data_IF_237797655554
#
_entry.id   IF_237797655554
#
_cell.length_a   1.000
_cell.length_b   1.000
_cell.length_c   1.000
_cell.angle_alpha   90.00
_cell.angle_beta   90.00
_cell.angle_gamma   90.00
#
_symmetry.space_group_name_H-M   'P 1'
#
loop_
_entity.id
_entity.type
_entity.pdbx_description
1 polymer ?
#
# COMPACT_ATOMS: atom_id res chain seq x y z
N UNK A 1 -8.21 16.41 -11.79
CA UNK A 1 -8.02 15.84 -12.99
C UNK A 1 -7.75 14.04 -12.52
N UNK A 2 -8.39 13.28 -12.74
CA UNK A 2 -8.89 11.95 -13.07
C UNK A 2 -7.90 11.34 -13.77
N UNK A 3 -6.88 10.65 -13.92
CA UNK A 3 -6.00 10.52 -14.38
C UNK A 3 -6.51 8.92 -14.51
N UNK A 4 -7.01 8.97 -16.00
CA UNK A 4 -7.79 7.80 -16.31
C UNK A 4 -7.13 6.51 -16.18
N UNK A 5 -7.36 5.18 -15.38
CA UNK A 5 -6.60 4.32 -15.19
C UNK A 5 -6.41 3.61 -16.90
N UNK A 6 -5.40 2.99 -17.63
CA UNK A 6 -5.11 2.45 -18.70
C UNK A 6 -5.46 1.00 -18.07
N UNK A 7 -6.61 0.86 -18.78
CA UNK A 7 -7.21 -0.34 -18.76
C UNK A 7 -6.49 -1.30 -19.39
N UNK A 8 -6.31 -1.44 -20.36
CA UNK A 8 -5.32 -2.26 -21.79
C UNK A 8 -3.95 -2.70 -20.91
N UNK A 9 -2.73 -1.66 -20.40
CA UNK A 9 -1.97 -1.84 -19.70
C UNK A 9 -2.84 -3.30 -18.26
N UNK A 10 -3.44 -2.50 -17.30
CA UNK A 10 -4.17 -3.67 -16.34
C UNK A 10 -4.52 -4.68 -16.71
N UNK A 11 -5.21 -4.70 -17.78
CA UNK A 11 -5.58 -6.42 -18.70
C UNK A 11 -4.62 -6.91 -18.53
N UNK A 12 -3.43 -6.48 -19.13
CA UNK A 12 -1.96 -7.18 -19.21
C UNK A 12 -1.62 -7.78 -18.00
N UNK A 13 -1.47 -6.66 -17.45
CA UNK A 13 -0.74 -6.52 -15.63
C UNK A 13 -1.39 -8.24 -15.16
N UNK A 14 -2.89 -7.69 -14.82
CA UNK A 14 -4.01 -8.75 -14.97
C UNK A 14 -3.68 -10.24 -15.29
N UNK A 15 -3.45 -10.45 -16.62
CA UNK A 15 -3.44 -11.77 -16.82
C UNK A 15 -1.80 -12.53 -16.71
N UNK A 16 -0.97 -11.39 -17.03
CA UNK A 16 0.73 -11.94 -16.51
C UNK A 16 1.06 -11.92 -15.38
N UNK A 17 0.80 -11.33 -14.23
CA UNK A 17 0.93 -11.10 -13.13
C UNK A 17 2.56 -9.93 -12.96
N UNK A 18 2.91 -9.88 -13.82
CA UNK A 18 4.05 -8.82 -13.73
C UNK A 18 3.54 -7.59 -13.17
N UNK A 19 2.77 -7.50 -11.89
CA UNK A 19 3.01 -5.95 -11.16
C UNK A 19 3.29 -6.97 -9.81
N UNK A 20 3.48 -5.61 -9.21
CA UNK A 20 3.52 -6.31 -7.37
C UNK A 20 2.90 -4.47 -7.03
N UNK A 21 2.42 -4.39 -5.47
CA UNK A 21 2.60 -3.04 -4.86
C UNK A 21 2.92 -3.06 -4.03
N UNK A 22 3.09 -2.02 -3.49
CA UNK A 22 4.62 -1.51 -2.39
C UNK A 22 4.02 -0.26 -1.58
N UNK A 23 4.15 0.07 -0.40
CA UNK A 23 4.40 1.38 -0.43
C UNK A 23 6.14 1.94 -0.16
N UNK A 24 6.07 2.84 -0.02
CA UNK A 24 7.52 3.98 0.41
C UNK A 24 7.74 5.29 0.85
N UNK A 25 8.52 6.02 1.62
CA UNK A 25 8.25 6.82 2.24
C UNK A 25 8.71 7.92 1.37
N UNK A 26 8.31 8.95 0.78
CA UNK A 26 8.64 10.15 0.30
C UNK A 26 9.64 9.57 -1.05
N UNK A 27 9.48 8.24 -2.19
CA UNK A 27 10.57 7.93 -3.15
C UNK A 27 11.70 7.74 -2.45
N UNK A 28 11.70 7.26 -1.09
CA UNK A 28 12.65 6.67 -0.65
C UNK A 28 12.51 4.94 -0.02
N UNK A 29 12.69 3.99 -0.66
CA UNK A 29 12.79 2.94 -0.15
C UNK A 29 13.90 2.36 0.58
N UNK A 30 14.26 0.97 1.41
CA UNK A 30 15.31 0.41 1.93
C UNK A 30 16.51 0.76 1.10
N UNK A 31 17.91 1.21 2.27
CA UNK A 31 19.26 1.25 1.67
C UNK A 31 18.72 2.71 1.23
N UNK A 32 18.51 3.44 1.14
CA UNK A 32 17.95 4.80 0.72
C UNK A 32 17.80 5.27 -0.88
N UNK A 33 17.27 4.12 -1.30
CA UNK A 33 17.60 3.76 -2.58
C UNK A 33 16.02 5.12 -3.19
N UNK A 34 16.22 5.72 -3.92
CA UNK A 34 15.39 6.63 -4.91
C UNK A 34 14.49 6.03 -6.17
N UNK A 35 13.48 6.34 -5.33
CA UNK A 35 12.50 5.50 -6.70
C UNK A 35 12.50 6.63 -7.59
N UNK A 36 12.56 6.53 -9.05
CA UNK A 36 12.73 7.12 -10.04
C UNK A 36 10.77 7.64 -10.66
N UNK A 37 10.97 8.74 -10.90
CA UNK A 37 9.17 9.28 -11.41
C UNK A 37 8.80 8.15 -12.28
N UNK A 38 7.41 8.83 -11.92
CA UNK A 38 6.13 7.45 -12.03
C UNK A 38 6.43 7.30 -13.94
N UNK A 39 5.95 6.51 -14.45
CA UNK A 39 6.47 6.11 -15.67
C UNK A 39 7.74 5.61 -16.69
N UNK A 40 9.02 5.72 -15.19
CA UNK A 40 10.66 5.04 -15.86
C UNK A 40 10.60 4.09 -15.18
N UNK A 41 11.94 3.04 -15.58
CA UNK A 41 11.79 1.97 -15.22
C UNK A 41 13.27 2.39 -14.19
N UNK A 42 12.95 1.75 -12.73
CA UNK A 42 13.99 1.19 -11.58
C UNK A 42 14.82 -0.02 -11.73
N UNK A 43 16.12 -0.31 -11.73
CA UNK A 43 16.54 -0.99 -11.87
C UNK A 43 17.28 -1.34 -10.57
N UNK A 44 17.53 -2.71 -10.43
CA UNK A 44 18.54 -3.36 -8.62
C UNK A 44 19.85 -2.71 -9.26
N UNK A 45 20.38 -2.13 -8.02
CA UNK A 45 21.74 -2.23 -8.20
C UNK A 45 22.03 -3.25 -7.81
N UNK A 46 21.88 -4.68 -7.19
CA UNK A 46 22.29 -5.57 -6.71
C UNK A 46 21.32 -7.08 -6.72
N UNK A 47 21.79 -7.58 -7.99
CA UNK A 47 20.30 -8.59 -8.06
C UNK A 47 21.05 -10.33 -7.69
N UNK A 48 20.16 -11.01 -7.26
CA UNK A 48 20.56 -12.40 -7.32
C UNK A 48 19.45 -12.94 -7.22
N UNK A 49 19.64 -14.50 -7.00
CA UNK A 49 18.65 -15.50 -7.30
C UNK A 49 18.20 -16.02 -5.99
N UNK A 50 18.41 -15.74 -4.90
CA UNK A 50 18.02 -16.39 -3.95
C UNK A 50 16.50 -16.47 -3.42
N UNK A 51 15.85 -17.00 -2.95
CA UNK A 51 14.83 -17.59 -3.24
C UNK A 51 14.51 -17.66 -0.87
N UNK A 52 15.10 -17.48 -0.48
CA UNK A 52 15.21 -16.95 1.31
C UNK A 52 14.51 -15.71 1.63
N UNK A 53 14.13 -15.33 2.21
CA UNK A 53 14.20 -13.84 2.69
C UNK A 53 15.32 -13.05 3.52
N UNK A 54 16.41 -13.56 3.14
CA UNK A 54 17.44 -12.26 3.07
C UNK A 54 17.17 -11.23 2.00
N UNK A 55 18.26 -10.06 2.96
CA UNK A 55 18.18 -8.80 2.30
C UNK A 55 19.66 -8.92 1.52
N UNK A 56 20.39 -9.59 1.59
CA UNK A 56 21.81 -10.22 0.99
C UNK A 56 21.91 -10.26 -0.16
N UNK A 57 20.72 -10.90 -1.15
CA UNK A 57 20.27 -11.45 -2.63
C UNK A 57 19.83 -9.98 -3.21
N UNK A 58 19.69 -9.32 -2.66
CA UNK A 58 19.25 -7.95 -3.21
C UNK A 58 17.64 -7.69 -3.81
N UNK A 59 17.65 -7.18 -5.22
CA UNK A 59 16.38 -6.83 -5.57
C UNK A 59 15.06 -5.97 -5.53
N UNK A 60 14.11 -5.98 -5.65
CA UNK A 60 13.16 -4.92 -5.29
C UNK A 60 11.63 -5.92 -4.77
N UNK A 61 11.24 -5.78 -3.60
CA UNK A 61 10.13 -6.11 -3.54
C UNK A 61 8.63 -5.38 -2.90
N UNK A 62 7.61 -6.25 -3.70
CA UNK A 62 6.51 -5.99 -3.39
C UNK A 62 5.51 -6.92 -3.13
N UNK A 63 4.26 -6.89 -2.99
CA UNK A 63 3.07 -7.93 -2.53
C UNK A 63 2.63 -7.59 -4.05
N UNK A 64 2.33 -9.59 -4.55
CA UNK A 64 1.72 -9.58 -5.56
C UNK A 64 0.87 -11.03 -5.43
N UNK A 65 0.22 -11.44 -6.72
CA UNK A 65 -0.28 -12.94 -6.51
C UNK A 65 1.21 -13.95 -5.67
N UNK A 66 0.72 -14.96 -5.38
CA UNK A 66 1.81 -15.74 -4.99
C UNK A 66 2.99 -15.00 -3.48
N UNK A 67 2.63 -14.05 -3.00
CA UNK A 67 3.66 -13.43 -2.41
C UNK A 67 3.15 -12.05 -1.55
N UNK A 68 2.10 -12.13 -0.95
CA UNK A 68 1.44 -11.17 -0.16
C UNK A 68 1.34 -11.01 1.27
N UNK A 69 2.05 -11.59 2.00
CA UNK A 69 2.16 -11.21 3.15
C UNK A 69 2.46 -9.72 3.91
N UNK A 70 3.98 -9.54 4.09
CA UNK A 70 4.13 -8.18 4.40
C UNK A 70 4.39 -7.35 3.75
N UNK A 71 3.77 -6.80 3.93
CA UNK A 71 4.17 -4.89 3.00
C UNK A 71 4.63 -3.78 4.39
N UNK A 72 5.86 -3.64 3.84
CA UNK A 72 6.53 -2.67 4.84
C UNK A 72 5.85 -0.97 5.05
N UNK A 73 5.91 -0.79 6.35
CA UNK A 73 4.72 0.95 6.56
C UNK A 73 5.75 1.33 5.41
N UNK A 74 4.76 2.39 5.37
CA UNK A 74 5.28 3.62 4.40
C UNK A 74 4.15 5.04 3.92
N UNK A 75 4.40 5.76 3.55
CA UNK A 75 3.61 7.38 3.06
C UNK A 75 2.86 7.20 1.93
N UNK A 76 3.49 6.80 1.08
CA UNK A 76 2.56 6.58 -0.41
C UNK A 76 2.59 5.33 -0.66
N UNK A 77 1.49 5.04 -1.57
CA UNK A 77 0.54 3.36 -1.89
C UNK A 77 0.87 3.87 -3.89
N UNK A 78 1.60 2.42 -3.91
CA UNK A 78 1.93 2.12 -5.76
C UNK A 78 2.30 1.18 -6.02
N UNK A 79 1.31 1.41 -7.07
CA UNK A 79 1.01 0.17 -8.16
C UNK A 79 1.90 0.19 -9.33
N UNK A 80 3.03 -1.08 -9.11
CA UNK A 80 3.93 -0.97 -10.31
C UNK A 80 3.71 -2.25 -11.12
N UNK A 81 4.32 -1.44 -12.48
CA UNK A 81 4.75 -3.09 -13.80
C UNK A 81 6.09 -3.35 -13.33
N UNK A 82 5.94 -5.16 -12.95
CA UNK A 82 7.36 -5.31 -12.71
C UNK A 82 7.83 -6.13 -14.33
N UNK A 83 9.20 -6.24 -14.06
CA UNK A 83 10.00 -6.97 -15.17
C UNK A 83 11.31 -7.75 -14.74
N UNK A 84 11.42 -8.78 -15.59
CA UNK A 84 12.27 -9.81 -15.42
C UNK A 84 11.82 -10.80 -14.67
N UNK A 85 12.80 -11.96 -14.10
CA UNK A 85 12.94 -12.46 -13.23
C UNK A 85 11.86 -12.50 -11.60
N UNK A 86 10.93 -13.19 -11.69
CA UNK A 86 10.21 -13.09 -10.78
C UNK A 86 10.83 -14.31 -9.28
N UNK A 87 10.68 -13.98 -8.55
CA UNK A 87 10.89 -15.03 -7.16
C UNK A 87 10.09 -14.47 -6.30
N UNK A 88 9.47 -15.53 -5.97
CA UNK A 88 8.82 -15.62 -4.60
C UNK A 88 9.25 -15.90 -3.63
N UNK A 89 9.25 -14.57 -2.22
CA UNK A 89 10.44 -15.34 -0.94
C UNK A 89 9.58 -15.81 -0.21
N UNK A 90 9.54 -16.62 0.26
CA UNK A 90 8.73 -17.23 1.64
C UNK A 90 7.26 -16.84 1.86
N UNK A 91 6.61 -17.01 0.23
CA UNK A 91 5.45 -17.01 -0.44
C UNK A 91 4.76 -15.56 0.42
N UNK A 92 5.55 -14.51 1.48
CA UNK A 92 5.62 -13.99 1.57
C UNK A 92 5.71 -11.96 0.75
N UNK A 93 6.34 -12.15 0.06
CA UNK A 93 6.39 -11.16 -1.05
C UNK A 93 7.13 -11.65 -2.42
N UNK A 94 6.85 -10.82 -3.45
CA UNK A 94 7.76 -11.20 -4.42
C UNK A 94 8.61 -9.85 -4.37
N UNK A 95 10.06 -10.64 -5.48
CA UNK A 95 10.88 -10.02 -5.38
C UNK A 95 11.28 -9.59 -7.00
N UNK A 96 11.86 -9.01 -7.96
CA UNK A 96 11.94 -8.63 -8.99
C UNK A 96 13.47 -7.63 -9.06
N UNK A 97 14.12 -7.93 -10.50
CA UNK A 97 15.44 -6.74 -10.61
C UNK A 97 14.50 -5.37 -11.21
N UNK A 98 13.57 -5.63 -11.68
CA UNK A 98 13.23 -4.11 -12.38
C UNK A 98 11.31 -3.56 -11.84
N UNK A 99 10.91 -2.55 -11.71
CA UNK A 99 9.92 -2.14 -11.43
C UNK A 99 9.37 -0.91 -11.94
N UNK A 100 8.48 -0.03 -12.70
CA UNK A 100 8.03 1.07 -12.59
C UNK A 100 6.80 1.12 -12.16
N UNK A 101 6.79 2.17 -11.22
CA UNK A 101 5.43 2.90 -10.53
C UNK A 101 4.53 2.99 -11.68
N UNK A 102 3.42 2.88 -11.99
CA UNK A 102 2.51 3.35 -12.70
C UNK A 102 1.47 4.60 -12.02
N UNK A 103 0.88 4.20 -10.66
CA UNK A 103 0.13 4.43 -10.03
C UNK A 103 0.11 4.80 -8.76
N UNK A 104 -0.26 6.14 -7.99
CA UNK A 104 0.07 6.13 -6.57
C UNK A 104 -1.69 6.66 -5.93
N UNK A 105 -1.13 6.19 -4.82
CA UNK A 105 -2.27 6.25 -3.85
C UNK A 105 -3.76 6.32 -4.23
N UNK A 106 -5.21 6.99 -4.58
CA UNK A 106 -6.25 6.36 -5.02
C UNK A 106 -6.12 5.33 -6.50
N UNK A 107 -5.25 5.82 -7.20
CA UNK A 107 -5.09 5.27 -8.32
C UNK A 107 -4.47 3.76 -8.64
N UNK A 108 -3.21 4.06 -7.42
CA UNK A 108 -2.82 2.55 -7.17
C UNK A 108 -3.84 1.80 -6.21
N UNK A 109 -4.94 2.44 -5.59
CA UNK A 109 -5.67 1.57 -4.83
C UNK A 109 -6.62 0.88 -6.13
N UNK A 110 -7.37 1.95 -6.73
CA UNK A 110 -8.38 1.67 -7.64
C UNK A 110 -7.87 0.93 -9.08
N UNK A 111 -6.26 0.63 -8.79
CA UNK A 111 -5.73 -0.43 -10.37
C UNK A 111 -5.40 -1.92 -9.72
N UNK A 112 -5.18 -1.56 -7.83
CA UNK A 112 -5.27 -2.83 -7.35
C UNK A 112 -6.08 -3.82 -7.61
N UNK A 113 -7.37 -2.98 -7.10
CA UNK A 113 -8.73 -3.38 -7.10
C UNK A 113 -9.28 -4.19 -8.17
N UNK A 114 -8.90 -3.20 -9.28
CA UNK A 114 -9.32 -4.26 -10.91
C UNK A 114 -8.08 -5.21 -11.05
N UNK A 115 -7.36 -5.28 -10.62
CA UNK A 115 -6.24 -6.56 -11.35
C UNK A 115 -6.52 -7.13 -10.15
N UNK A 116 -6.51 -7.29 -9.19
CA UNK A 116 -6.97 -8.38 -8.23
C UNK A 116 -8.06 -7.94 -6.96
N UNK A 117 -8.95 -7.67 -7.45
CA UNK A 117 -9.91 -7.71 -6.53
C UNK A 117 -10.29 -8.73 -5.31
N UNK A 118 -9.65 -9.23 -5.41
CA UNK A 118 -9.61 -10.64 -4.31
C UNK A 118 -8.37 -10.90 -3.84
N UNK A 119 -7.13 -9.17 -3.40
CA UNK A 119 -6.40 -9.66 -2.92
C UNK A 119 -6.34 -9.58 -1.05
N UNK A 120 -5.48 -10.78 -0.86
CA UNK A 120 -5.67 -11.24 0.23
C UNK A 120 -4.18 -10.57 1.15
N UNK A 121 -3.62 -9.98 0.63
CA UNK A 121 -2.51 -9.55 1.20
C UNK A 121 -2.71 -8.27 2.38
N UNK A 122 -1.80 -8.22 3.18
CA UNK A 122 -1.64 -7.16 4.56
C UNK A 122 -1.84 -5.86 3.35
N UNK A 123 -3.04 -4.84 3.64
CA UNK A 123 -2.80 -3.91 2.87
C UNK A 123 -2.79 -2.55 3.86
N UNK A 124 -1.17 -2.27 3.80
CA UNK A 124 -1.31 -0.85 4.71
C UNK A 124 -1.79 0.69 3.85
N UNK A 125 -3.13 0.95 4.47
CA UNK A 125 -4.00 2.19 4.20
C UNK A 125 -2.59 3.68 4.79
N UNK A 126 -2.34 3.75 3.68
CA UNK A 126 -1.35 5.25 4.09
C UNK A 126 -2.11 6.27 3.03
N UNK A 127 -2.34 7.57 3.77
CA UNK A 127 -2.65 9.10 2.72
C UNK A 127 -1.04 9.80 2.81
N UNK A 128 -0.61 10.09 1.47
CA UNK A 128 0.24 11.37 1.66
C UNK A 128 -0.55 13.06 2.33
N UNK A 129 0.26 13.40 2.73
CA UNK A 129 0.07 15.20 3.48
C UNK A 129 -1.09 15.65 2.06
N UNK A 130 -2.08 16.34 2.70
CA UNK A 130 -2.86 17.55 1.31
C UNK A 130 -3.59 16.43 1.17
N UNK A 131 -3.86 15.17 0.85
CA UNK A 131 -4.53 13.85 -0.15
C UNK A 131 -5.98 13.61 0.76
N UNK A 132 -6.55 13.64 -0.60
CA UNK A 132 -7.89 13.24 0.02
C UNK A 132 -8.56 12.05 -0.65
N UNK A 133 -8.70 10.58 0.11
CA UNK A 133 -8.58 9.38 -0.24
C UNK A 133 -9.72 9.01 0.24
N UNK A 134 -10.16 8.28 -0.42
CA UNK A 134 -11.98 7.19 -0.80
C UNK A 134 -11.99 5.89 -0.75
N UNK A 135 -11.40 4.98 -0.28
CA UNK A 135 -11.52 3.44 -0.96
C UNK A 135 -13.01 2.79 -0.14
N UNK A 136 -13.85 2.80 -0.96
CA UNK A 136 -15.29 2.51 -0.96
C UNK A 136 -15.69 1.14 -0.53
N UNK A 137 -14.90 0.16 -1.17
CA UNK A 137 -14.71 -1.50 -1.16
C UNK A 137 -13.75 -2.31 -0.19
N UNK A 138 -13.06 -1.24 0.99
CA UNK A 138 -12.06 -2.34 1.46
C UNK A 138 -13.03 -2.15 2.64
N UNK A 139 -12.57 -3.67 2.52
CA UNK A 139 -13.59 -4.39 4.53
C UNK A 139 -12.25 -4.29 5.66
N UNK A 140 -11.52 -5.08 5.23
CA UNK A 140 -10.58 -5.56 6.10
C UNK A 140 -8.95 -4.59 5.67
N UNK A 141 -8.28 -4.12 6.94
CA UNK A 141 -6.93 -3.54 6.71
C UNK A 141 -5.84 -4.26 8.06
N UNK A 142 -4.66 -4.12 7.54
CA UNK A 142 -3.82 -4.91 8.32
C UNK A 142 -3.28 -3.82 9.41
N UNK A 143 -2.86 -2.25 8.62
CA UNK A 143 -2.39 -1.08 9.23
C UNK A 143 -3.28 0.11 8.78
N UNK A 144 -3.85 1.04 9.35
CA UNK A 144 -4.49 2.19 8.92
C UNK A 144 -3.79 3.14 8.84
N UNK A 145 -2.64 4.21 7.96
CA UNK A 145 -2.19 5.69 8.61
C UNK A 145 -2.58 6.57 7.87
N UNK A 146 -3.37 7.74 8.42
CA UNK A 146 -3.34 9.29 7.75
C UNK A 146 -2.16 9.60 8.16
N UNK A 147 -2.09 10.16 7.02
CA UNK A 147 -0.51 11.89 7.53
C UNK A 147 -0.80 12.87 7.62
N UNK A 148 -0.14 13.51 7.75
CA UNK A 148 -0.31 15.02 8.59
C UNK A 148 -1.40 15.68 7.14
N UNK A 149 -2.39 16.24 7.68
CA UNK A 149 -2.89 16.79 7.13
C UNK A 149 -3.96 16.38 5.82
N UNK A 150 -3.76 15.12 5.71
CA UNK A 150 -4.69 14.14 5.11
C UNK A 150 -5.87 13.94 5.32
N UNK A 151 -6.90 13.46 4.55
CA UNK A 151 -7.96 13.04 4.62
C UNK A 151 -8.53 11.41 4.00
N UNK A 152 -8.65 10.79 4.97
CA UNK A 152 -8.89 9.28 4.13
C UNK A 152 -10.30 8.69 5.21
N UNK A 153 -10.96 8.32 4.10
CA UNK A 153 -12.27 7.87 3.83
C UNK A 153 -12.98 6.05 3.89
N UNK A 154 -12.68 5.21 4.74
CA UNK A 154 -13.06 3.90 4.13
C UNK A 154 -14.53 3.36 5.00
N UNK A 155 -15.77 3.99 3.95
CA UNK A 155 -16.98 3.17 4.72
C UNK A 155 -17.28 2.27 4.76
N UNK A 156 -16.34 0.61 4.41
CA UNK A 156 -17.08 -0.30 3.89
C UNK A 156 -15.97 -1.37 5.28
N UNK A 157 -15.12 -0.34 5.93
CA UNK A 157 -13.55 -1.14 6.67
C UNK A 157 -14.36 -1.45 8.23
N UNK A 158 -14.11 -2.67 8.10
CA UNK A 158 -15.18 -3.80 9.45
C UNK A 158 -14.35 -4.08 10.49
N UNK A 159 -12.68 -3.67 10.08
CA UNK A 159 -11.79 -4.64 10.75
C UNK A 159 -10.14 -3.77 10.73
N UNK A 160 -9.62 -3.41 11.14
CA UNK A 160 -8.30 -3.18 11.35
C UNK A 160 -7.42 -3.59 12.01
N UNK A 161 -5.88 -3.97 11.54
CA UNK A 161 -5.21 -3.79 12.79
C UNK A 161 -5.00 -2.29 13.30
N UNK A 162 -3.84 -2.31 13.45
CA UNK A 162 -3.68 -0.27 14.55
C UNK A 162 -3.71 0.42 13.14
N UNK A 163 -4.14 1.63 14.02
CA UNK A 163 -5.11 2.94 13.43
C UNK A 163 -4.23 4.04 13.71
N UNK A 164 -3.85 4.52 13.03
CA UNK A 164 -2.92 5.82 13.24
C UNK A 164 -3.27 7.45 12.41
N UNK A 165 -3.72 8.87 13.19
CA UNK A 165 -4.23 9.83 12.48
C UNK A 165 -2.94 10.76 13.03
N UNK A 166 -2.18 10.99 12.15
CA UNK A 166 -0.93 12.25 12.47
C UNK A 166 -1.61 13.67 12.43
N UNK A 167 -0.72 14.47 12.87
CA UNK A 167 -1.18 15.91 13.18
C UNK A 167 -2.07 16.55 11.78
N UNK A 168 -3.64 16.94 12.70
CA UNK A 168 -4.49 17.72 11.54
C UNK A 168 -5.11 16.72 10.27
N UNK A 169 -4.80 15.64 10.26
CA UNK A 169 -5.36 14.67 9.42
C UNK A 169 -6.78 14.46 9.74
N UNK A 170 -7.80 13.81 9.03
CA UNK A 170 -8.81 13.46 9.45
C UNK A 170 -9.42 11.87 8.70
N UNK A 171 -9.62 11.18 9.51
CA UNK A 171 -9.99 9.78 9.50
C UNK A 171 -12.07 9.50 9.40
N UNK A 172 -12.05 9.10 8.37
CA UNK A 172 -13.58 8.68 8.89
C UNK A 172 -13.95 7.38 8.35
N UNK A 173 -14.41 6.79 9.66
CA UNK A 173 -14.22 4.95 9.22
C UNK A 173 -15.84 4.18 9.80
N UNK A 174 -16.96 4.68 9.45
CA UNK A 174 -18.29 4.51 10.05
C UNK A 174 -18.85 3.26 9.95
N UNK A 175 -18.26 1.95 9.46
CA UNK A 175 -18.63 0.38 9.69
C UNK A 175 -17.66 -0.26 10.53
N UNK A 176 -16.40 0.55 10.90
CA UNK A 176 -14.83 0.10 11.99
C UNK A 176 -15.71 -0.47 12.88
N UNK A 177 -15.78 -1.75 13.40
CA UNK A 177 -16.13 -2.20 14.07
C UNK A 177 -15.11 -2.92 15.45
N UNK A 178 -13.78 -3.28 14.74
CA UNK A 178 -12.63 -3.73 15.74
C UNK A 178 -11.25 -3.18 15.10
N UNK A 179 -10.41 -2.75 15.91
CA UNK A 179 -9.19 -2.25 15.55
C UNK A 179 -8.66 -2.48 16.78
N UNK A 180 -7.05 -2.88 15.95
CA UNK A 180 -5.83 -2.91 17.53
C UNK A 180 -5.51 -1.72 18.10
N UNK A 181 -4.73 -1.45 18.14
CA UNK A 181 -4.39 0.07 19.09
C UNK A 181 -4.85 1.53 17.93
N UNK A 182 -5.29 2.59 18.76
CA UNK A 182 -5.54 3.99 17.86
C UNK A 182 -4.92 4.59 18.66
N UNK A 183 -4.18 5.10 17.50
CA UNK A 183 -3.35 7.20 17.64
C UNK A 183 -3.65 7.77 17.16
N UNK A 184 -4.05 8.80 17.74
CA UNK A 184 -4.65 10.53 16.71
C UNK A 184 -3.42 11.44 17.78
N UNK A 185 -3.27 11.86 17.05
CA UNK A 185 -2.00 12.45 17.50
C UNK A 185 -2.95 14.46 17.66
N UNK A 186 -2.42 15.08 18.00
CA UNK A 186 -2.40 16.45 18.21
C UNK A 186 -3.47 17.24 17.07
N UNK A 187 -4.62 17.45 17.11
CA UNK A 187 -5.25 18.10 16.07
C UNK A 187 -5.95 17.39 14.99
N UNK A 188 -5.36 16.26 15.22
CA UNK A 188 -6.79 15.19 13.84
C UNK A 188 -7.77 14.87 15.01
N UNK A 189 -8.58 14.16 13.85
CA UNK A 189 -9.69 13.59 13.83
C UNK A 189 -9.97 12.38 13.53
N UNK A 190 -10.99 11.48 14.08
CA UNK A 190 -11.17 10.30 13.85
C UNK A 190 -12.90 9.98 14.27
N UNK A 191 -13.70 9.89 12.93
CA UNK A 191 -14.92 9.74 13.19
C UNK A 191 -15.46 7.74 13.01
N UNK A 192 -15.46 7.08 14.35
CA UNK A 192 -15.78 6.06 13.92
C UNK A 192 -16.50 5.44 14.94
N UNK A 193 -17.81 5.59 15.04
CA UNK A 193 -19.42 5.41 15.74
C UNK A 193 -19.42 4.27 16.02
N UNK A 194 -18.67 3.38 15.88
CA UNK A 194 -19.18 1.55 15.84
C UNK A 194 -18.01 1.18 16.42
N UNK A 195 -16.89 1.85 16.40
CA UNK A 195 -15.68 0.99 17.67
C UNK A 195 -15.29 0.76 18.76
N UNK A 196 -15.56 -0.25 19.06
CA UNK A 196 -15.74 -0.68 20.83
C UNK A 196 -14.92 0.00 21.53
N UNK A 197 -14.77 0.46 22.16
CA UNK A 197 -13.68 0.88 23.35
C UNK A 197 -12.11 -0.38 23.11
N UNK A 198 -11.78 -0.21 22.44
CA UNK A 198 -10.02 -0.31 22.63
C UNK A 198 -9.36 0.91 23.50
N UNK A 199 -8.33 0.77 23.57
CA UNK A 199 -7.23 1.57 23.75
C UNK A 199 -6.97 2.89 22.92
N UNK A 200 -8.28 3.29 23.04
CA UNK A 200 -7.39 4.88 22.32
C UNK A 200 -6.85 5.99 23.25
N UNK A 201 -5.74 6.32 21.95
CA UNK A 201 -4.68 6.72 22.57
C UNK A 201 -4.44 7.88 22.06
N UNK A 202 -4.85 9.33 22.86
CA UNK A 202 -4.65 10.42 22.39
C UNK A 202 -3.25 11.23 22.42
#
# INVERSE_FOLDING_TARGET
MKTKLDYILLDNLKRSGNWFVRTDTNEKSYGDFQVAPNGKWNKCPKWGEQTKADCTSGGFFGQAPDGWGYAHPGNRFTFCQTRGKRIIVAADKVKVPEFMVLYEDQEAYDALEYVCPDFRGSLPICARSGIFLTLPALKEAGYVRVNQGATLTLPALEKAGDVRVNQGATLTLPALEKAGDVWVNQGAKIDAPKLKPGPLRT
#
